data_IF_669276860686
#
_entry.id   IF_669276860686
#
_cell.length_a   1.000
_cell.length_b   1.000
_cell.length_c   1.000
_cell.angle_alpha   90.00
_cell.angle_beta   90.00
_cell.angle_gamma   90.00
#
_symmetry.space_group_name_H-M   'P 1'
#
loop_
_entity.id
_entity.type
_entity.pdbx_description
1 polymer ?
#
# COMPACT_ATOMS: atom_id res chain seq x y z
N UNK A 1 -0.79 17.35 1.24
CA UNK A 1 -0.27 15.81 2.05
C UNK A 1 0.99 15.96 1.51
N UNK A 2 1.98 15.15 2.08
CA UNK A 2 3.00 14.90 2.14
C UNK A 2 3.55 13.48 1.57
N UNK A 3 2.69 12.80 0.87
CA UNK A 3 2.69 11.13 0.39
C UNK A 3 3.70 11.23 -1.00
N UNK A 4 4.87 10.41 -0.64
CA UNK A 4 5.40 10.06 -2.76
C UNK A 4 5.34 9.57 -3.14
N UNK A 5 5.07 9.64 -4.22
CA UNK A 5 4.87 8.83 -5.22
C UNK A 5 5.69 7.09 -5.07
N UNK A 6 6.62 7.26 -4.69
CA UNK A 6 7.23 5.80 -4.12
C UNK A 6 6.41 4.76 -2.71
N UNK A 7 6.09 5.73 -1.77
CA UNK A 7 5.35 5.31 -0.75
C UNK A 7 3.86 4.91 -1.72
N UNK A 8 3.27 5.63 -2.70
CA UNK A 8 1.90 5.01 -3.29
C UNK A 8 2.23 3.73 -3.83
N UNK A 9 3.49 3.49 -4.83
CA UNK A 9 3.79 2.52 -5.05
C UNK A 9 4.20 1.24 -4.47
N UNK A 10 4.77 1.26 -2.93
CA UNK A 10 4.55 0.72 -1.94
C UNK A 10 3.27 -0.32 -1.98
N UNK A 11 2.47 0.97 -1.16
CA UNK A 11 1.09 0.73 -1.17
C UNK A 11 0.23 -0.17 -2.10
N UNK A 12 0.51 0.10 -3.18
CA UNK A 12 -0.25 -0.16 -4.53
C UNK A 12 0.34 -2.08 -4.57
N UNK A 13 1.66 -2.21 -4.00
CA UNK A 13 1.84 -3.36 -4.40
C UNK A 13 1.61 -4.02 -2.71
N UNK A 14 1.35 -3.76 -1.83
CA UNK A 14 0.73 -4.26 -0.64
C UNK A 14 -0.67 -4.57 -1.07
N UNK A 15 -1.36 -3.40 -1.20
CA UNK A 15 -2.63 -4.23 -1.89
C UNK A 15 -2.63 -5.25 -2.68
N UNK A 16 -1.95 -5.05 -3.48
CA UNK A 16 -2.26 -6.00 -4.92
C UNK A 16 -2.37 -7.52 -4.54
N UNK A 17 -0.82 -7.78 -3.59
CA UNK A 17 -0.52 -8.94 -3.12
C UNK A 17 -0.96 -9.68 -1.86
N UNK A 18 -1.94 -8.29 -1.13
CA UNK A 18 -2.24 -8.74 0.31
C UNK A 18 -1.31 -9.42 1.06
N UNK A 19 -0.45 -8.85 0.83
CA UNK A 19 1.08 -9.84 1.58
C UNK A 19 2.05 -8.68 1.76
N UNK A 20 2.09 -8.03 3.35
CA UNK A 20 3.66 -7.44 3.21
C UNK A 20 4.87 -7.64 2.73
N UNK A 21 4.68 -9.23 3.23
CA UNK A 21 6.13 -9.76 3.01
C UNK A 21 6.26 -10.10 1.10
N UNK A 22 5.12 -10.27 0.77
CA UNK A 22 5.27 -10.67 -0.97
C UNK A 22 5.40 -9.60 -1.04
N UNK A 23 4.90 -7.82 -0.46
CA UNK A 23 5.20 -6.93 -1.87
C UNK A 23 6.51 -6.29 -1.07
N UNK A 24 7.37 -6.55 -0.02
CA UNK A 24 8.61 -6.41 -0.14
C UNK A 24 9.66 -7.27 -0.67
N UNK A 25 9.03 -8.65 -0.94
CA UNK A 25 10.35 -9.38 -1.69
C UNK A 25 10.03 -8.56 -3.39
N UNK A 26 8.94 -8.46 -3.89
CA UNK A 26 8.46 -8.06 -5.24
C UNK A 26 9.87 -6.66 -5.39
N UNK A 27 9.49 -5.87 -4.43
CA UNK A 27 10.08 -4.11 -4.15
C UNK A 27 11.71 -4.30 -3.79
N UNK A 28 12.16 -5.25 -3.14
CA UNK A 28 13.61 -5.36 -2.76
C UNK A 28 13.66 -4.50 -1.98
N UNK A 29 12.99 -4.55 -0.89
CA UNK A 29 13.15 -3.94 0.17
C UNK A 29 12.71 -4.77 1.43
N UNK A 30 12.70 -4.45 2.58
CA UNK A 30 12.58 -5.00 3.63
C UNK A 30 11.24 -4.69 4.33
N UNK A 31 10.47 -6.20 4.49
CA UNK A 31 9.17 -6.01 4.93
C UNK A 31 8.41 -5.13 6.21
N UNK A 32 9.58 -4.91 6.92
CA UNK A 32 9.55 -3.08 7.74
C UNK A 32 9.33 -1.96 7.34
N UNK A 33 10.08 -1.74 6.17
CA UNK A 33 9.81 -0.52 5.52
C UNK A 33 8.53 -0.85 4.50
N UNK A 34 7.94 -1.56 4.19
CA UNK A 34 6.81 -1.67 3.65
C UNK A 34 5.48 -1.66 4.95
N UNK A 35 5.46 -2.32 6.30
CA UNK A 35 4.87 -1.59 7.19
C UNK A 35 4.91 -0.46 7.78
N UNK A 36 6.15 0.34 7.52
CA UNK A 36 6.38 1.86 7.62
C UNK A 36 5.51 2.56 7.29
N UNK A 37 6.19 2.05 5.85
CA UNK A 37 5.18 3.03 5.28
C UNK A 37 3.71 3.23 5.16
N UNK A 38 3.11 2.06 5.18
CA UNK A 38 1.20 1.90 5.36
C UNK A 38 0.96 2.70 6.27
N UNK A 39 1.88 2.11 7.34
CA UNK A 39 1.57 2.84 8.92
C UNK A 39 1.23 4.72 8.43
N UNK A 40 2.39 5.00 8.08
CA UNK A 40 2.86 6.85 7.26
C UNK A 40 2.02 7.20 6.29
N UNK A 41 1.23 6.51 5.81
CA UNK A 41 0.29 7.04 4.61
C UNK A 41 -0.84 6.78 5.63
N UNK A 42 -1.22 5.91 6.62
CA UNK A 42 -2.84 5.94 7.39
C UNK A 42 -2.76 6.95 8.04
N UNK A 43 -1.55 7.59 8.79
CA UNK A 43 -1.24 8.54 9.28
C UNK A 43 -1.56 9.66 8.72
N UNK A 44 -1.02 9.89 7.97
CA UNK A 44 -1.37 11.12 7.14
C UNK A 44 -2.77 11.36 6.46
N UNK A 45 -3.00 10.18 6.01
CA UNK A 45 -4.91 10.22 5.30
C UNK A 45 -5.60 10.30 6.41
N UNK A 46 -5.09 9.96 7.86
CA UNK A 46 -6.19 9.53 9.43
C UNK A 46 -7.03 8.30 8.82
N UNK A 47 -6.76 7.63 7.86
CA UNK A 47 -7.53 6.39 7.63
C UNK A 47 -6.64 5.08 7.63
N UNK A 48 -7.48 4.28 8.11
CA UNK A 48 -6.88 3.07 8.38
C UNK A 48 -7.12 2.04 6.54
N UNK A 49 -6.50 1.99 6.32
CA UNK A 49 -6.15 1.25 5.08
C UNK A 49 -6.42 0.24 4.71
N UNK A 50 -5.31 -1.02 5.61
CA UNK A 50 -5.21 -2.47 5.64
C UNK A 50 -6.01 -2.61 7.10
N UNK A 51 -6.50 -4.24 7.05
CA UNK A 51 -6.78 -4.78 8.69
C UNK A 51 -5.55 -6.20 8.36
N UNK A 52 -4.94 -6.10 9.78
CA UNK A 52 -4.30 -7.55 10.05
C UNK A 52 -4.90 -8.42 10.61
N UNK A 53 -5.12 -9.64 10.08
CA UNK A 53 -5.66 -10.71 10.85
C UNK A 53 -4.61 -11.96 10.70
N UNK A 54 -4.71 -13.07 11.41
CA UNK A 54 -4.11 -14.15 11.38
C UNK A 54 -3.79 -15.07 10.42
N UNK A 55 -4.53 -14.73 9.20
CA UNK A 55 -4.13 -15.08 7.99
C UNK A 55 -3.76 -14.15 6.88
N UNK A 56 -3.15 -12.99 7.35
CA UNK A 56 -2.44 -12.23 6.56
C UNK A 56 -3.12 -10.67 6.65
N UNK A 57 -3.35 -9.80 5.61
CA UNK A 57 -4.06 -8.64 5.45
C UNK A 57 -4.69 -8.77 4.54
N UNK A 58 -6.21 -7.65 4.89
CA UNK A 58 -7.08 -7.18 3.73
C UNK A 58 -7.28 -5.73 3.81
N UNK A 59 -8.00 -5.03 2.46
CA UNK A 59 -7.94 -4.00 2.46
C UNK A 59 -9.44 -3.47 3.01
N UNK A 60 -9.64 -2.50 3.88
CA UNK A 60 -11.18 -1.61 4.33
C UNK A 60 -11.22 -1.17 2.89
N UNK A 61 -12.44 -0.39 3.47
CA UNK A 61 -13.11 -0.08 2.37
C UNK A 61 -12.73 1.29 1.52
N UNK A 62 -11.97 2.03 2.83
CA UNK A 62 -11.31 2.91 2.19
C UNK A 62 -9.87 2.74 1.36
N UNK A 63 -9.51 1.40 1.42
CA UNK A 63 -8.35 1.09 1.33
C UNK A 63 -8.11 0.38 -0.50
N UNK A 64 -9.55 -0.24 -0.53
CA UNK A 64 -9.81 -0.44 -2.03
C UNK A 64 -10.18 0.44 -2.29
N UNK A 65 -10.37 1.57 -1.94
CA UNK A 65 -10.82 3.28 -2.57
C UNK A 65 -9.68 3.28 -3.32
N UNK A 66 -8.49 3.66 -2.47
CA UNK A 66 -7.27 4.27 -2.70
C UNK A 66 -6.76 3.37 -3.67
N UNK A 67 -7.04 2.11 -3.46
CA UNK A 67 -5.95 0.91 -4.45
C UNK A 67 -6.53 1.31 -5.98
N UNK A 68 -7.66 1.25 -5.95
CA UNK A 68 -8.27 1.58 -7.53
C UNK A 68 -8.04 2.93 -8.37
N UNK A 69 -7.79 4.11 -7.44
CA UNK A 69 -7.35 5.58 -8.03
C UNK A 69 -6.14 5.46 -8.23
N UNK A 70 -5.22 4.56 -7.24
CA UNK A 70 -3.60 4.63 -7.52
C UNK A 70 -3.38 3.89 -8.45
N UNK A 71 -4.18 2.60 -9.25
CA UNK A 71 -3.76 1.64 -9.70
C UNK A 71 -4.07 2.81 -11.38
N UNK A 72 -5.02 3.14 -11.38
CA UNK A 72 -5.15 4.09 -12.69
C UNK A 72 -4.01 5.04 -12.74
N UNK A 73 -3.90 5.60 -12.06
CA UNK A 73 -2.77 6.84 -12.08
C UNK A 73 -1.71 6.27 -12.30
N UNK A 74 -1.35 5.07 -11.60
CA UNK A 74 0.23 4.61 -11.79
C UNK A 74 0.31 4.00 -13.37
N UNK A 75 -1.15 3.09 -14.19
CA UNK A 75 -1.27 3.13 -15.41
C UNK A 75 -0.49 4.12 -16.43
N UNK A 76 -1.40 5.37 -15.76
CA UNK A 76 -1.36 6.20 -16.65
C UNK A 76 0.11 6.82 -16.67
N UNK A 77 0.90 6.80 -15.59
CA UNK A 77 2.05 7.24 -15.34
C UNK A 77 3.42 6.47 -16.43
N UNK A 78 3.10 5.36 -16.02
CA UNK A 78 3.78 3.74 -16.70
C UNK A 78 3.59 3.42 -17.72
N UNK A 79 2.81 3.41 -18.66
CA UNK A 79 2.28 3.44 -19.66
C UNK A 79 3.56 4.27 -21.03
#
# INVERSE_FOLDING_TARGET
MNIKLEQYKIFNEAATTLSFSTAARNLFISQSAVSQTISSIEKELQTQLFVRNSKGVSLTKEGKLLHQQIDQALFLITE
#
